data_IF_465255221980
#
_entry.id   IF_465255221980
#
_cell.length_a   1.000
_cell.length_b   1.000
_cell.length_c   1.000
_cell.angle_alpha   90.00
_cell.angle_beta   90.00
_cell.angle_gamma   90.00
#
_symmetry.space_group_name_H-M   'P 1'
#
loop_
_entity.id
_entity.type
_entity.pdbx_description
1 polymer ?
#
# COMPACT_ATOMS: atom_id res chain seq x y z
N UNK A 1 -2.46 25.98 -5.99
CA UNK A 1 -2.63 24.89 -4.94
C UNK A 1 -4.10 24.56 -4.53
N UNK A 2 -4.25 23.28 -4.70
CA UNK A 2 -5.88 23.18 -4.40
C UNK A 2 -5.87 22.74 -2.97
N UNK A 3 -7.30 23.02 -2.56
CA UNK A 3 -7.82 22.16 -1.42
C UNK A 3 -7.02 20.94 -1.34
N UNK A 4 -7.24 19.77 -1.99
CA UNK A 4 -6.44 18.79 -1.84
C UNK A 4 -5.16 18.53 -1.44
N UNK A 5 -4.43 19.70 -2.13
CA UNK A 5 -2.83 19.24 -1.74
C UNK A 5 -2.37 19.92 -0.60
N UNK A 6 -3.46 21.05 0.04
CA UNK A 6 -3.08 21.30 1.18
C UNK A 6 -3.24 20.40 2.34
N UNK A 7 -4.21 19.41 2.39
CA UNK A 7 -4.76 18.29 2.93
C UNK A 7 -3.28 17.15 2.70
N UNK A 8 -2.45 16.65 1.70
CA UNK A 8 -1.59 16.26 1.11
C UNK A 8 -0.49 16.74 1.70
N UNK A 9 -0.24 18.05 2.10
CA UNK A 9 1.17 18.64 2.67
C UNK A 9 0.85 18.38 3.82
N UNK A 10 -0.05 18.55 4.51
CA UNK A 10 -0.16 18.68 6.01
C UNK A 10 -0.10 17.26 6.43
N UNK A 11 -0.58 16.28 5.60
CA UNK A 11 -0.06 14.76 6.32
C UNK A 11 0.66 14.49 5.47
N UNK A 12 1.37 14.52 4.80
CA UNK A 12 3.20 14.67 4.46
C UNK A 12 4.19 15.16 5.68
N UNK A 13 3.71 16.00 6.33
CA UNK A 13 4.21 16.91 7.26
C UNK A 13 4.28 16.68 8.59
N UNK A 14 3.21 15.80 9.04
CA UNK A 14 2.61 15.02 9.50
C UNK A 14 3.48 13.86 10.32
N UNK A 15 3.54 12.80 9.25
CA UNK A 15 4.66 11.71 8.86
C UNK A 15 5.54 11.88 9.07
N UNK A 16 6.19 13.01 8.12
CA UNK A 16 7.51 13.79 8.35
C UNK A 16 8.09 13.91 9.37
N UNK A 17 7.28 14.25 10.31
CA UNK A 17 7.61 15.04 11.95
C UNK A 17 7.96 13.58 12.78
N UNK A 18 6.80 12.68 12.49
CA UNK A 18 6.63 11.39 13.49
C UNK A 18 7.71 10.56 12.87
N UNK A 19 8.59 10.24 11.58
CA UNK A 19 9.75 9.66 10.86
C UNK A 19 10.73 10.38 12.22
N UNK A 20 10.91 11.57 11.84
CA UNK A 20 11.93 12.22 12.44
C UNK A 20 12.47 12.35 14.33
N UNK A 21 11.41 11.88 14.79
CA UNK A 21 11.22 11.63 16.07
C UNK A 21 11.82 10.31 16.37
N UNK A 22 11.45 9.56 15.71
CA UNK A 22 11.36 7.72 15.88
C UNK A 22 12.41 7.52 15.39
N UNK A 23 13.46 8.16 14.40
CA UNK A 23 14.90 7.78 13.41
C UNK A 23 15.82 7.91 13.99
N UNK A 24 16.65 6.32 14.04
CA UNK A 24 17.84 6.38 14.71
C UNK A 24 18.39 5.80 13.34
N UNK A 25 19.90 6.77 13.05
CA UNK A 25 20.87 6.17 11.99
C UNK A 25 21.67 4.69 12.03
N UNK A 26 21.15 4.00 11.20
CA UNK A 26 21.56 2.28 10.85
C UNK A 26 20.56 1.53 11.23
N UNK A 27 19.66 2.04 11.95
CA UNK A 27 17.70 0.99 12.16
C UNK A 27 16.99 1.78 11.32
N UNK A 28 17.07 1.52 9.56
CA UNK A 28 15.91 1.58 8.72
C UNK A 28 15.18 1.09 9.48
N UNK A 29 13.45 1.30 9.85
CA UNK A 29 12.52 0.64 9.58
C UNK A 29 11.90 1.31 9.07
N UNK A 30 10.78 0.70 8.57
CA UNK A 30 9.60 1.17 8.13
C UNK A 30 8.60 1.79 9.14
N UNK A 31 7.82 3.20 8.08
CA UNK A 31 7.60 4.20 9.11
C UNK A 31 5.51 3.66 9.19
N UNK A 32 5.36 3.32 8.37
CA UNK A 32 3.84 2.60 7.86
C UNK A 32 3.86 1.12 8.19
N UNK A 33 2.83 0.47 8.81
CA UNK A 33 3.10 -0.80 8.31
C UNK A 33 4.18 -1.57 9.08
N UNK A 34 4.67 -1.37 10.12
CA UNK A 34 6.28 -1.83 10.12
C UNK A 34 5.90 -3.10 10.37
N UNK A 35 4.79 -3.64 11.40
CA UNK A 35 4.82 -5.53 11.50
C UNK A 35 3.99 -5.98 10.49
N UNK A 36 5.09 -6.99 9.93
CA UNK A 36 4.72 -7.86 8.54
C UNK A 36 3.46 -9.10 9.69
N UNK A 37 3.05 -8.94 8.90
CA UNK A 37 2.26 -10.94 9.22
C UNK A 37 2.36 -11.77 8.48
N UNK A 38 2.60 -11.39 7.07
CA UNK A 38 2.86 -12.44 6.29
C UNK A 38 3.62 -11.77 4.48
N UNK A 39 4.15 -12.46 3.73
CA UNK A 39 4.28 -12.06 2.82
C UNK A 39 4.01 -13.28 1.76
N UNK A 40 2.78 -13.41 0.63
CA UNK A 40 3.01 -14.34 -0.40
C UNK A 40 2.90 -13.89 -1.77
N UNK A 41 3.18 -14.76 -2.76
CA UNK A 41 3.07 -15.29 -4.18
C UNK A 41 1.49 -15.38 -4.33
N UNK A 42 0.97 -14.43 -5.25
CA UNK A 42 -0.11 -14.46 -5.81
C UNK A 42 -0.37 -13.91 -7.13
N UNK A 43 -1.76 -14.53 -7.69
CA UNK A 43 -2.14 -13.55 -9.04
C UNK A 43 -3.05 -12.77 -8.45
N UNK A 44 -3.29 -11.89 -9.21
CA UNK A 44 -4.31 -11.08 -9.99
C UNK A 44 -4.74 -10.87 -10.82
N UNK A 45 -6.21 -11.53 -11.28
CA UNK A 45 -6.64 -11.63 -12.35
C UNK A 45 -7.52 -10.35 -12.65
N UNK A 46 -7.86 -9.45 -13.61
CA UNK A 46 -8.21 -8.62 -14.08
C UNK A 46 -9.16 -9.34 -14.55
N UNK A 47 -10.98 -9.53 -14.82
CA UNK A 47 -12.00 -10.20 -14.85
C UNK A 47 -12.25 -9.68 -16.00
N UNK A 48 -13.03 -10.47 -17.18
CA UNK A 48 -13.39 -9.95 -18.61
C UNK A 48 -14.26 -9.05 -18.63
N UNK A 49 -15.32 -9.68 -18.09
CA UNK A 49 -16.85 -8.67 -17.07
C UNK A 49 -16.77 -7.20 -16.53
N UNK A 50 -16.34 -6.31 -16.46
CA UNK A 50 -16.03 -5.43 -15.90
C UNK A 50 -16.80 -4.42 -16.31
N UNK A 51 -17.52 -3.51 -15.62
CA UNK A 51 -18.50 -1.95 -16.36
C UNK A 51 -17.02 -1.17 -16.91
N UNK A 52 -17.68 -1.05 -18.05
CA UNK A 52 -16.44 0.20 -18.68
C UNK A 52 -16.24 1.43 -17.97
N UNK A 53 -17.12 1.91 -17.02
CA UNK A 53 -16.30 2.67 -16.01
C UNK A 53 -15.26 2.39 -15.22
N UNK A 54 -15.30 1.42 -14.98
CA UNK A 54 -14.23 0.10 -14.45
C UNK A 54 -12.82 0.36 -15.28
N UNK A 55 -13.07 0.28 -16.70
CA UNK A 55 -12.24 -0.11 -17.00
C UNK A 55 -10.72 0.76 -17.87
N UNK A 56 -9.94 0.75 -16.65
CA UNK A 56 -9.18 2.15 -16.49
C UNK A 56 -7.81 1.75 -15.95
N UNK A 57 -6.60 2.22 -16.46
CA UNK A 57 -5.40 1.59 -15.73
C UNK A 57 -5.19 0.12 -15.67
N UNK A 58 -5.06 -0.17 -14.46
CA UNK A 58 -4.43 -1.80 -14.88
C UNK A 58 -5.54 -2.67 -15.10
N UNK A 59 -7.16 -1.96 -14.93
CA UNK A 59 -7.91 -2.56 -15.19
C UNK A 59 -8.68 -2.81 -16.45
N UNK A 60 -8.40 -1.65 -17.14
CA UNK A 60 -8.32 -1.73 -18.87
C UNK A 60 -8.38 -2.33 -19.69
N UNK A 61 -7.88 -4.07 -19.55
CA UNK A 61 -8.03 -5.03 -20.30
C UNK A 61 -7.91 -6.34 -19.24
N UNK A 62 -8.57 -7.37 -19.48
CA UNK A 62 -8.51 -8.71 -18.61
C UNK A 62 -6.94 -9.42 -18.95
N UNK A 63 -6.67 -9.49 -17.57
CA UNK A 63 -5.32 -9.75 -17.65
C UNK A 63 -4.99 -10.39 -16.74
N UNK A 64 -3.76 -11.24 -16.21
CA UNK A 64 -3.55 -12.02 -14.85
C UNK A 64 -2.08 -11.76 -14.53
N UNK A 65 -1.63 -11.12 -13.45
CA UNK A 65 -0.62 -9.97 -13.03
C UNK A 65 0.14 -11.59 -12.02
N UNK A 66 1.40 -11.59 -12.17
CA UNK A 66 1.98 -11.94 -11.19
C UNK A 66 2.07 -11.01 -9.91
N UNK A 67 1.72 -11.33 -9.14
CA UNK A 67 1.63 -10.35 -7.35
C UNK A 67 2.26 -10.96 -6.08
N UNK A 68 2.28 -9.95 -5.27
CA UNK A 68 2.60 -10.23 -3.68
C UNK A 68 1.40 -9.39 -3.07
N UNK A 69 1.36 -10.53 -2.14
CA UNK A 69 0.22 -10.13 -0.67
C UNK A 69 1.13 -9.66 0.25
N UNK A 70 1.05 -8.42 1.22
CA UNK A 70 1.64 -8.23 2.01
C UNK A 70 0.39 -7.87 3.19
N UNK A 71 0.30 -8.87 4.15
CA UNK A 71 -0.54 -8.51 5.58
C UNK A 71 0.45 -7.79 6.49
N UNK A 72 0.24 -6.51 6.76
CA UNK A 72 0.65 -5.73 7.99
C UNK A 72 -0.44 -5.41 9.33
N UNK A 73 -0.27 -4.49 10.09
CA UNK A 73 -0.87 -4.00 11.05
C UNK A 73 -0.77 -2.39 10.70
N UNK A 74 -1.23 -1.64 11.11
CA UNK A 74 -1.32 -0.17 10.65
C UNK A 74 -0.22 0.83 11.42
N UNK A 75 -0.35 0.07 13.14
CA UNK A 75 0.31 0.77 13.51
C UNK A 75 2.03 1.41 13.57
N UNK A 76 2.37 2.00 13.88
CA UNK A 76 3.50 2.81 13.21
C UNK A 76 4.42 2.10 14.22
N UNK A 77 3.84 1.65 15.39
CA UNK A 77 5.20 0.74 16.01
C UNK A 77 4.52 -0.47 16.33
N UNK A 78 5.24 -1.73 16.36
CA UNK A 78 5.06 -2.91 16.70
C UNK A 78 4.40 -3.35 18.00
N UNK A 79 3.33 -3.84 18.21
CA UNK A 79 3.05 -3.94 19.23
C UNK A 79 2.55 -5.54 19.14
N UNK A 80 2.45 -5.87 20.65
CA UNK A 80 1.89 -7.58 20.75
C UNK A 80 0.51 -7.75 19.87
N UNK A 81 0.86 -9.49 19.63
CA UNK A 81 -0.34 -9.82 18.93
C UNK A 81 -1.95 -10.03 19.78
N UNK A 82 -1.73 -10.39 20.58
CA UNK A 82 -3.17 -9.99 21.44
C UNK A 82 -3.70 -8.33 21.19
N UNK A 83 -2.78 -7.45 20.93
CA UNK A 83 -3.32 -6.07 20.45
C UNK A 83 -4.51 -5.74 19.99
N UNK A 84 -5.26 -5.25 19.56
CA UNK A 84 -5.91 -4.88 18.67
C UNK A 84 -5.57 -3.80 17.74
N UNK A 85 -5.16 -4.19 16.46
CA UNK A 85 -4.69 -3.37 15.35
C UNK A 85 -5.52 -3.03 14.05
N UNK A 86 -5.58 -1.58 13.35
CA UNK A 86 -5.91 -1.85 11.88
C UNK A 86 -5.01 -2.96 11.11
N UNK A 87 -5.78 -3.74 10.12
CA UNK A 87 -5.21 -4.99 9.04
C UNK A 87 -5.45 -4.06 8.21
N UNK A 88 -3.80 -4.18 7.56
CA UNK A 88 -4.01 -4.21 6.07
C UNK A 88 -3.24 -4.73 5.09
N UNK A 89 -3.81 -4.83 3.72
CA UNK A 89 -3.44 -6.17 3.24
C UNK A 89 -2.41 -5.13 1.66
N UNK A 90 -1.52 -5.05 1.35
CA UNK A 90 -0.77 -4.31 0.44
C UNK A 90 -0.86 -5.56 -0.87
N UNK A 91 -1.27 -4.65 -1.91
CA UNK A 91 -0.79 -5.99 -3.29
C UNK A 91 -0.22 -5.60 -4.12
N UNK A 92 0.60 -5.78 -4.34
CA UNK A 92 2.16 -5.36 -5.27
C UNK A 92 1.84 -6.11 -6.34
N UNK A 93 1.64 -5.46 -7.71
CA UNK A 93 1.61 -5.86 -8.95
C UNK A 93 2.84 -6.35 -9.70
N UNK A 94 3.15 -7.20 -10.43
CA UNK A 94 4.26 -7.49 -11.04
C UNK A 94 4.13 -6.85 -12.71
N UNK A 95 5.02 -6.45 -13.48
CA UNK A 95 4.94 -6.47 -14.86
C UNK A 95 3.75 -5.33 -15.18
N UNK A 96 3.48 -4.82 -14.77
CA UNK A 96 2.53 -3.19 -15.16
C UNK A 96 3.38 -2.47 -16.15
N UNK A 97 2.41 -2.30 -17.30
CA UNK A 97 3.12 -1.72 -18.19
C UNK A 97 2.70 -0.23 -18.54
N UNK A 98 3.38 0.50 -18.43
CA UNK A 98 2.94 2.11 -18.60
C UNK A 98 3.88 3.51 -17.91
N UNK A 99 3.24 4.69 -17.81
CA UNK A 99 4.15 5.66 -17.05
C UNK A 99 4.04 5.20 -15.49
N UNK A 100 5.44 5.51 -14.94
CA UNK A 100 5.26 5.51 -13.52
C UNK A 100 4.88 6.63 -12.44
N UNK A 101 4.27 6.54 -11.49
CA UNK A 101 3.85 7.66 -10.68
C UNK A 101 4.93 8.22 -10.25
N UNK A 102 6.11 7.53 -9.80
CA UNK A 102 7.32 7.74 -9.00
C UNK A 102 8.41 7.44 -10.18
N UNK A 103 9.20 8.79 -10.13
CA UNK A 103 10.11 8.86 -11.79
C UNK A 103 11.19 7.71 -11.29
N UNK A 104 11.62 7.45 -10.10
CA UNK A 104 12.91 6.57 -9.03
C UNK A 104 12.20 5.26 -9.47
N UNK A 105 11.13 4.86 -9.90
CA UNK A 105 11.05 3.33 -9.44
C UNK A 105 11.45 2.21 -11.08
N UNK A 106 12.44 1.97 -10.45
CA UNK A 106 13.20 1.20 -11.77
C UNK A 106 12.70 -0.16 -12.02
N UNK A 107 11.80 -0.53 -11.29
CA UNK A 107 10.72 -1.70 -11.15
C UNK A 107 9.52 -1.61 -11.02
N UNK A 108 8.69 -2.20 -11.57
CA UNK A 108 7.32 -3.25 -11.96
C UNK A 108 6.35 -2.26 -10.94
N UNK A 109 5.45 -1.55 -11.54
CA UNK A 109 4.64 -0.57 -10.44
C UNK A 109 3.82 -1.45 -9.62
N UNK A 110 4.56 -1.10 -8.40
CA UNK A 110 3.59 -1.34 -7.21
C UNK A 110 2.39 -0.43 -7.10
N UNK A 111 1.14 -0.91 -7.21
CA UNK A 111 -0.28 -0.44 -7.30
C UNK A 111 -0.28 -1.01 -5.43
N UNK A 112 -0.25 -0.23 -4.51
CA UNK A 112 -0.54 -0.72 -3.14
C UNK A 112 -1.88 -0.55 -3.08
N UNK A 113 -2.60 -1.59 -3.08
CA UNK A 113 -3.95 -1.50 -2.64
C UNK A 113 -4.05 -1.83 -1.17
N UNK A 114 -4.62 -0.41 -0.49
CA UNK A 114 -4.41 -0.61 1.22
C UNK A 114 -5.77 -1.11 0.59
N UNK A 115 -6.06 -2.20 1.44
CA UNK A 115 -7.41 -2.78 1.98
C UNK A 115 -7.64 -2.90 3.52
N UNK A 116 -7.87 -1.27 4.10
CA UNK A 116 -8.43 -1.31 5.17
C UNK A 116 -9.33 -2.26 5.58
N UNK A 117 -9.40 -3.50 6.50
CA UNK A 117 -10.56 -3.82 7.06
C UNK A 117 -10.41 -3.38 8.44
N UNK A 118 -11.55 -2.57 8.59
CA UNK A 118 -11.83 -2.08 10.18
C UNK A 118 -12.19 -3.15 10.20
N UNK A 119 -11.39 -3.84 11.74
CA UNK A 119 -12.31 -5.47 12.37
C UNK A 119 -13.88 -4.84 12.85
N UNK A 120 -14.54 -4.99 12.48
CA UNK A 120 -16.10 -5.06 12.95
C UNK A 120 -16.08 -6.47 13.06
N UNK A 121 -15.60 -7.17 14.45
CA UNK A 121 -15.59 -7.88 15.06
C UNK A 121 -15.02 -8.86 15.47
N UNK A 122 -15.50 -8.93 16.57
CA UNK A 122 -16.06 -10.53 17.06
C UNK A 122 -16.66 -9.59 18.04
#
# INVERSE_FOLDING_TARGET
VSEEDQYINKIAASLKADIEKTYEPGSTRRDAHPKNIGCVKAEFTVEQLLPDELRIGVFKEPRTYPAYLRFSNASTTIQADDRRDIRGMAIKLLGVEGEKLLENEKHETTQDFLLISTPRFI
#
